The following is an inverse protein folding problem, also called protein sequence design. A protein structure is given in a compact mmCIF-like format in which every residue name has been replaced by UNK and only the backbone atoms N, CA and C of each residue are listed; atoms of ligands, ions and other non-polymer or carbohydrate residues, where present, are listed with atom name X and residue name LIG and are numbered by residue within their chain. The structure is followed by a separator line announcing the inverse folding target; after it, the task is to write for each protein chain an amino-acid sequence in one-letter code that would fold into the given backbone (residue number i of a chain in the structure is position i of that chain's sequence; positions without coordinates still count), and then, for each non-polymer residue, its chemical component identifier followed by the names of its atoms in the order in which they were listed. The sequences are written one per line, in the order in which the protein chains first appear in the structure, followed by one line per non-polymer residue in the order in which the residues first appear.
data_IF_679687782823
#
_entry.id   IF_679687782823
#
_cell.length_a   1.000
_cell.length_b   1.000
_cell.length_c   1.000
_cell.angle_alpha   90.00
_cell.angle_beta   90.00
_cell.angle_gamma   90.00
#
_symmetry.space_group_name_H-M   'P 1'
#
loop_
_entity.id
_entity.type
_entity.pdbx_description
1 polymer ?
#
# COMPACT_ATOMS: atom_id res chain seq x y z
N UNK A 1 12.22 -9.56 -20.18
CA UNK A 1 11.35 -9.97 -18.70
C UNK A 1 11.49 -8.74 -17.71
N UNK A 2 12.60 -8.61 -17.39
CA UNK A 2 13.16 -8.16 -15.91
C UNK A 2 13.56 -7.20 -16.53
N UNK A 3 14.30 -6.31 -17.39
CA UNK A 3 14.25 -5.12 -17.83
C UNK A 3 13.34 -4.04 -18.21
N UNK A 4 12.48 -4.78 -18.94
CA UNK A 4 10.57 -4.38 -19.14
C UNK A 4 10.35 -4.31 -17.87
N UNK A 5 10.73 -4.83 -16.29
CA UNK A 5 9.79 -4.46 -15.35
C UNK A 5 10.78 -3.56 -14.83
N UNK A 6 12.01 -3.70 -14.65
CA UNK A 6 12.97 -2.54 -13.91
C UNK A 6 12.71 -0.89 -14.75
N UNK A 7 12.41 -0.95 -16.48
CA UNK A 7 12.21 0.32 -16.75
C UNK A 7 11.00 0.60 -16.44
N UNK A 8 9.76 -0.34 -16.46
CA UNK A 8 8.01 0.19 -15.72
C UNK A 8 8.43 1.00 -14.61
N UNK A 9 8.83 0.17 -13.40
CA UNK A 9 9.30 0.79 -12.43
C UNK A 9 9.79 1.76 -12.17
N UNK A 10 10.71 2.40 -12.82
CA UNK A 10 11.43 3.42 -13.30
C UNK A 10 10.76 4.56 -13.64
N UNK A 11 10.08 4.62 -14.97
CA UNK A 11 9.03 4.97 -15.21
C UNK A 11 7.50 6.00 -14.21
N UNK A 12 7.48 4.89 -13.70
CA UNK A 12 6.15 5.02 -12.81
C UNK A 12 6.95 5.99 -11.28
N UNK A 13 8.54 5.58 -11.35
CA UNK A 13 9.06 6.49 -10.00
C UNK A 13 9.31 7.60 -10.38
N UNK A 14 9.57 8.37 -11.96
CA UNK A 14 10.45 8.59 -12.06
C UNK A 14 9.51 10.11 -12.90
N UNK A 15 8.09 9.39 -13.59
CA UNK A 15 7.18 10.46 -14.14
C UNK A 15 6.03 11.12 -13.56
N UNK A 16 5.37 11.58 -14.15
CA UNK A 16 4.08 11.88 -13.86
C UNK A 16 3.46 10.96 -14.04
N UNK A 17 1.90 10.02 -13.22
CA UNK A 17 1.40 9.72 -12.88
C UNK A 17 0.61 9.05 -14.28
N UNK A 18 0.38 10.69 -15.06
CA UNK A 18 -0.33 9.78 -16.30
C UNK A 18 0.31 9.21 -17.57
N UNK A 19 1.85 9.61 -17.48
CA UNK A 19 2.73 8.44 -18.25
C UNK A 19 3.02 6.55 -17.90
N UNK A 20 2.51 6.83 -16.52
CA UNK A 20 2.35 5.12 -15.54
C UNK A 20 1.13 4.58 -16.37
N UNK A 21 0.11 5.13 -16.49
CA UNK A 21 -1.05 4.83 -16.95
C UNK A 21 -1.22 4.40 -18.31
N UNK A 22 -0.46 4.62 -19.33
CA UNK A 22 -0.09 4.53 -20.87
C UNK A 22 0.47 3.11 -20.80
N UNK A 23 0.83 2.75 -19.69
CA UNK A 23 1.94 0.98 -19.87
C UNK A 23 0.73 0.17 -19.18
N UNK A 24 0.20 -0.76 -20.48
CA UNK A 24 -0.76 -1.90 -20.00
C UNK A 24 0.33 -3.23 -19.72
N UNK A 25 1.79 -2.96 -19.08
CA UNK A 25 2.34 -4.39 -18.94
C UNK A 25 2.80 -3.98 -17.55
N UNK A 26 2.51 -2.60 -16.83
CA UNK A 26 2.96 -2.22 -15.59
C UNK A 26 1.68 -2.64 -14.75
N UNK A 27 0.47 -2.33 -15.43
CA UNK A 27 -1.14 -2.47 -14.87
C UNK A 27 -1.32 -3.94 -14.58
N UNK A 28 -1.17 -4.85 -16.21
CA UNK A 28 -0.86 -6.09 -16.03
C UNK A 28 -0.13 -6.80 -14.78
N UNK A 29 0.67 -6.05 -14.26
CA UNK A 29 2.06 -6.54 -13.32
C UNK A 29 1.63 -6.66 -12.09
N UNK A 30 0.52 -5.35 -11.51
CA UNK A 30 0.08 -4.70 -10.46
C UNK A 30 -0.94 -5.25 -10.11
N UNK A 31 -2.02 -5.85 -11.02
CA UNK A 31 -3.05 -6.73 -10.89
C UNK A 31 -2.62 -7.97 -10.64
N UNK A 32 -1.79 -8.55 -10.90
CA UNK A 32 -1.76 -10.10 -10.57
C UNK A 32 -1.22 -9.85 -8.67
N UNK A 33 -0.75 -8.77 -8.54
CA UNK A 33 0.46 -8.83 -6.96
C UNK A 33 -0.33 -8.22 -5.99
N UNK A 34 -1.34 -7.31 -6.14
CA UNK A 34 -1.95 -6.28 -5.72
C UNK A 34 -2.98 -6.26 -4.71
N UNK A 35 -3.37 -7.93 -4.47
CA UNK A 35 -4.47 -8.76 -3.52
C UNK A 35 -3.31 -9.93 -2.42
N UNK A 36 -2.33 -9.61 -2.95
CA UNK A 36 -1.23 -10.59 -2.16
C UNK A 36 -0.44 -9.83 -1.00
N UNK A 37 -1.40 -10.19 0.25
CA UNK A 37 -0.87 -9.40 1.68
C UNK A 37 0.12 -10.00 2.07
N UNK A 38 0.93 -10.67 1.92
CA UNK A 38 2.05 -11.20 2.18
C UNK A 38 3.45 -10.39 1.32
N UNK A 39 3.01 -9.67 0.86
CA UNK A 39 4.20 -8.96 0.77
C UNK A 39 4.10 -7.80 1.29
N UNK A 40 2.93 -7.19 1.79
CA UNK A 40 3.08 -6.08 2.88
C UNK A 40 3.62 -6.76 4.06
N UNK A 41 3.28 -7.51 4.63
CA UNK A 41 4.06 -8.34 5.69
C UNK A 41 5.95 -8.60 5.62
N UNK A 42 6.18 -8.90 4.37
CA UNK A 42 7.52 -8.68 4.11
C UNK A 42 8.24 -7.71 4.03
N UNK A 43 7.22 -6.60 3.00
CA UNK A 43 7.88 -4.91 3.38
C UNK A 43 7.95 -4.73 4.48
N UNK A 44 6.64 -4.73 5.60
CA UNK A 44 6.72 -4.03 7.08
C UNK A 44 7.43 -4.92 7.85
N UNK A 45 7.90 -5.95 7.39
CA UNK A 45 9.02 -6.80 8.58
C UNK A 45 10.00 -6.28 9.61
N UNK A 46 10.40 -4.95 9.35
CA UNK A 46 11.16 -4.16 10.15
C UNK A 46 10.55 -3.52 11.68
N UNK A 47 8.90 -3.33 10.84
CA UNK A 47 7.62 -2.64 11.48
C UNK A 47 7.41 -3.76 12.80
N UNK A 48 7.16 -4.78 12.26
CA UNK A 48 6.76 -6.55 12.54
C UNK A 48 7.45 -6.32 13.92
N UNK A 49 9.15 -6.53 13.56
CA UNK A 49 9.83 -7.06 14.40
C UNK A 49 10.06 -6.13 15.05
N UNK A 50 10.34 -5.16 15.37
CA UNK A 50 10.66 -3.92 16.25
C UNK A 50 9.23 -3.76 16.94
N UNK A 51 7.89 -3.68 16.63
CA UNK A 51 7.10 -3.81 17.87
C UNK A 51 6.36 -4.86 18.22
N UNK A 52 7.05 -6.27 18.05
CA UNK A 52 6.08 -7.40 18.59
C UNK A 52 7.21 -8.25 19.07
N UNK A 53 8.53 -8.36 19.23
CA UNK A 53 9.65 -8.64 19.78
C UNK A 53 9.70 -9.82 19.98
N UNK A 54 8.61 -10.27 20.27
CA UNK A 54 8.55 -11.34 21.30
C UNK A 54 7.26 -12.34 20.70
N UNK A 55 7.13 -11.74 19.25
CA UNK A 55 6.79 -13.12 17.94
C UNK A 55 7.51 -13.38 17.21
N UNK A 56 7.64 -14.36 17.13
CA UNK A 56 8.67 -15.43 16.27
C UNK A 56 7.54 -15.94 15.61
N UNK A 57 7.88 -15.47 14.07
CA UNK A 57 6.66 -16.01 13.18
C UNK A 57 7.17 -17.51 12.57
N UNK A 58 8.26 -18.24 13.09
CA UNK A 58 8.64 -19.22 12.57
C UNK A 58 8.06 -19.92 13.79
N UNK A 59 7.75 -20.25 15.07
CA UNK A 59 7.59 -20.87 15.82
C UNK A 59 5.86 -20.91 16.20
N UNK A 60 5.12 -20.09 15.14
CA UNK A 60 3.75 -19.67 15.11
C UNK A 60 3.57 -20.24 13.51
N UNK A 61 4.08 -20.81 12.68
CA UNK A 61 3.67 -20.28 11.58
C UNK A 61 1.92 -21.42 11.72
N UNK A 62 1.80 -22.44 12.29
CA UNK A 62 0.33 -22.84 13.03
C UNK A 62 -0.71 -21.77 13.48
N UNK A 63 0.06 -20.85 14.05
CA UNK A 63 -1.06 -20.51 15.06
C UNK A 63 -1.78 -18.75 14.22
N UNK A 64 -3.06 -19.21 14.33
CA UNK A 64 -3.72 -18.31 13.53
C UNK A 64 -3.39 -16.57 14.33
N UNK A 65 -3.49 -16.75 15.91
CA UNK A 65 -3.25 -15.73 16.41
C UNK A 65 -2.01 -14.34 16.76
N UNK A 66 -2.32 -13.96 15.56
CA UNK A 66 -1.10 -12.91 15.40
C UNK A 66 -1.26 -11.76 16.26
N UNK A 67 0.40 -11.00 16.64
CA UNK A 67 0.13 -10.02 17.29
C UNK A 67 -0.49 -8.60 16.71
N UNK A 68 -0.88 -8.61 15.36
CA UNK A 68 -1.51 -7.06 14.65
C UNK A 68 -2.55 -7.63 13.60
N UNK A 69 -2.86 -6.60 13.17
CA UNK A 69 -4.61 -6.24 12.64
C UNK A 69 -3.99 -6.34 11.01
N UNK A 70 -4.73 -5.96 10.20
CA UNK A 70 -4.75 -5.69 9.16
C UNK A 70 -5.86 -4.39 8.90
N UNK A 71 -5.64 -3.06 8.47
CA UNK A 71 -6.04 -2.41 8.32
C UNK A 71 -6.06 -1.54 7.30
N UNK A 72 -7.42 -1.12 6.91
CA UNK A 72 -7.53 0.03 5.90
C UNK A 72 -6.92 1.71 5.98
N UNK A 73 -6.13 2.00 5.17
CA UNK A 73 -5.65 3.53 5.50
C UNK A 73 -6.95 4.39 4.92
N UNK A 74 -7.35 4.05 4.02
CA UNK A 74 -8.72 4.72 4.01
C UNK A 74 -9.77 3.94 4.01
N UNK A 75 -11.27 3.81 4.93
CA UNK A 75 -11.57 3.32 5.62
C UNK A 75 -12.92 2.59 4.69
N UNK A 76 -12.68 1.07 4.75
CA UNK A 76 -13.73 0.23 3.89
C UNK A 76 -15.03 0.86 3.83
N UNK A 77 -15.65 1.12 5.29
CA UNK A 77 -16.87 1.73 5.55
C UNK A 77 -17.32 2.74 4.87
N UNK A 78 -16.60 3.46 4.46
CA UNK A 78 -16.11 4.69 3.03
C UNK A 78 -16.87 4.49 1.95
N UNK A 79 -16.22 2.98 1.71
CA UNK A 79 -16.80 2.88 0.30
C UNK A 79 -17.87 2.09 0.30
N UNK A 80 -18.34 1.47 1.07
CA UNK A 80 -19.11 0.36 0.82
C UNK A 80 -20.51 0.78 1.55
N UNK A 81 -20.65 1.24 2.03
CA UNK A 81 -21.65 1.98 2.44
C UNK A 81 -22.18 3.05 1.54
N UNK A 82 -21.20 3.78 0.75
CA UNK A 82 -21.64 4.99 -0.56
C UNK A 82 -22.22 4.30 -1.82
N UNK A 83 -23.95 4.67 -1.80
CA UNK A 83 -24.26 4.36 -3.00
C UNK A 83 -23.70 5.25 -4.15
N UNK A 84 -23.04 5.84 -4.19
CA UNK A 84 -22.75 6.29 -5.58
C UNK A 84 -21.17 6.52 -5.48
N UNK A 85 -20.67 5.56 -4.70
CA UNK A 85 -19.03 5.85 -4.84
C UNK A 85 -18.58 5.11 -6.50
N UNK A 86 -17.89 5.70 -7.16
CA UNK A 86 -17.20 4.94 -8.61
C UNK A 86 -16.46 3.64 -8.66
N UNK A 87 -17.17 2.76 -9.13
CA UNK A 87 -16.72 1.52 -8.95
C UNK A 87 -14.99 1.53 -8.96
N UNK A 88 -14.06 2.09 -9.62
CA UNK A 88 -12.76 1.89 -9.36
C UNK A 88 -12.14 2.29 -8.15
N UNK A 89 -12.55 3.29 -7.59
CA UNK A 89 -12.89 3.30 -5.88
C UNK A 89 -12.85 2.06 -5.33
N UNK A 90 -13.76 1.27 -5.38
CA UNK A 90 -14.45 -0.12 -4.74
C UNK A 90 -13.26 -0.98 -5.27
N UNK A 91 -12.76 -0.93 -6.58
CA UNK A 91 -12.15 -1.97 -6.90
C UNK A 91 -10.06 -1.85 -6.10
N UNK A 92 -10.07 -0.76 -5.98
CA UNK A 92 -9.05 -0.23 -5.42
C UNK A 92 -9.06 -0.31 -4.03
N UNK A 93 -9.98 0.05 -3.08
CA UNK A 93 -9.89 0.03 -1.54
C UNK A 93 -9.10 -0.94 -1.26
N UNK A 94 -9.50 -2.61 -2.05
CA UNK A 94 -9.60 -3.93 -1.19
C UNK A 94 -7.73 -4.31 -1.28
N UNK A 95 -6.89 -3.57 -1.76
CA UNK A 95 -5.41 -3.66 -2.69
C UNK A 95 -4.84 -3.14 -1.68
N UNK A 96 -3.88 -3.97 -2.00
CA UNK A 96 -2.43 -3.62 -1.20
C UNK A 96 -1.74 -2.45 -1.19
N UNK A 97 -2.52 -1.60 -2.10
CA UNK A 97 -1.94 -0.06 -1.78
C UNK A 97 -3.14 0.86 -0.47
N UNK A 98 -4.09 0.16 -0.51
CA UNK A 98 -4.50 0.58 1.29
C UNK A 98 -4.09 -0.19 2.17
N UNK A 99 -4.05 -1.02 2.32
CA UNK A 99 -3.85 -2.18 3.81
C UNK A 99 -2.02 -1.64 4.35
N UNK A 100 -2.40 -1.85 5.62
CA UNK A 100 -1.11 -1.78 6.53
C UNK A 100 -1.28 -2.82 7.38
N UNK A 101 -0.45 -3.45 8.06
CA UNK A 101 -0.45 -3.56 9.07
C UNK A 101 -0.13 -2.72 10.24
N UNK A 102 -1.36 -3.20 11.43
CA UNK A 102 -0.80 -2.42 12.58
C UNK A 102 -1.19 -2.89 14.20
N UNK A 103 -0.58 -2.42 15.29
CA UNK A 103 -0.46 -3.62 16.41
C UNK A 103 -2.56 -3.92 16.57
N UNK A 104 -3.03 -4.70 17.48
CA UNK A 104 -4.32 -4.33 18.13
C UNK A 104 -4.92 -3.36 18.78
N UNK A 105 -3.91 -3.12 19.48
CA UNK A 105 -4.04 -1.65 20.44
C UNK A 105 -4.21 -0.84 19.84
N UNK A 106 -3.61 -0.36 18.09
CA UNK A 106 -3.63 0.72 17.42
C UNK A 106 -4.71 0.60 17.03
N UNK A 107 -5.04 -0.33 16.28
CA UNK A 107 -6.07 -0.80 15.59
C UNK A 107 -7.70 -0.86 16.10
N UNK A 108 -7.64 -0.78 17.73
CA UNK A 108 -8.92 -0.23 18.48
C UNK A 108 -8.76 1.15 18.92
N UNK A 109 -8.04 1.51 18.78
CA UNK A 109 -7.79 3.46 18.79
C UNK A 109 -7.84 4.37 17.61
N UNK A 110 -7.82 3.30 16.69
CA UNK A 110 -8.27 4.15 15.37
C UNK A 110 -9.73 4.18 15.10
N UNK A 111 -10.82 4.41 15.32
CA UNK A 111 -11.96 3.79 15.07
C UNK A 111 -12.45 3.00 13.89
N UNK A 112 -12.80 3.00 13.13
CA UNK A 112 -13.17 2.35 11.69
C UNK A 112 -13.56 3.77 10.66
N UNK A 113 -14.12 5.39 11.89
CA UNK A 113 -14.15 6.10 11.00
C UNK A 113 -12.94 7.38 11.01
N UNK A 114 -11.84 6.65 12.00
CA UNK A 114 -10.46 7.48 11.75
C UNK A 114 -10.37 7.95 10.24
N UNK A 115 -9.95 8.80 9.62
CA UNK A 115 -9.50 9.53 8.19
C UNK A 115 -7.83 9.24 7.81
N UNK A 116 -7.78 9.13 6.52
CA UNK A 116 -6.28 8.71 6.05
C UNK A 116 -5.53 9.45 6.74
N UNK A 117 -6.20 11.04 6.89
CA UNK A 117 -5.23 11.94 8.19
C UNK A 117 -4.80 11.66 9.06
N UNK A 118 -5.87 11.44 9.83
CA UNK A 118 -5.66 11.05 10.84
C UNK A 118 -5.03 9.62 11.39
N UNK A 119 -5.28 8.56 10.38
CA UNK A 119 -4.27 7.46 10.40
C UNK A 119 -2.76 7.42 9.81
N UNK A 120 -2.64 8.53 9.57
CA UNK A 120 -1.08 8.90 8.93
C UNK A 120 -0.17 10.13 9.46
N UNK A 121 -1.15 10.61 10.46
CA UNK A 121 -0.59 12.10 10.67
C UNK A 121 0.41 12.40 11.47
N UNK A 122 0.94 10.99 12.00
CA UNK A 122 2.37 10.79 12.53
C UNK A 122 3.52 10.51 11.61
N UNK A 123 4.34 11.15 11.35
CA UNK A 123 5.98 10.76 10.67
C UNK A 123 6.02 9.55 10.67
N UNK A 124 6.53 8.81 11.41
CA UNK A 124 6.44 7.49 11.55
C UNK A 124 5.97 6.39 11.05
N UNK A 125 4.91 6.48 11.59
CA UNK A 125 3.35 5.97 10.89
C UNK A 125 3.48 5.94 9.32
N UNK A 126 3.65 7.45 8.60
CA UNK A 126 3.53 7.58 7.50
C UNK A 126 4.83 6.60 6.97
N UNK A 127 5.91 6.46 7.44
CA UNK A 127 7.06 5.61 6.92
C UNK A 127 6.71 4.34 7.15
N UNK A 128 6.43 3.82 7.82
CA UNK A 128 6.44 2.38 8.12
C UNK A 128 4.94 2.04 7.43
N UNK A 129 4.33 3.28 6.52
CA UNK A 129 3.00 2.63 5.88
C UNK A 129 3.73 2.60 4.42
N UNK A 130 5.22 3.09 4.27
CA UNK A 130 5.25 3.63 2.67
C UNK A 130 4.03 4.80 2.18
N UNK A 131 3.96 6.12 2.88
CA UNK A 131 3.89 6.70 2.54
C UNK A 131 4.71 8.38 2.77
N UNK A 132 5.22 8.15 1.17
CA UNK A 132 6.41 8.95 1.81
C UNK A 132 5.97 10.66 1.50
N UNK A 133 7.04 11.84 2.41
CA UNK A 133 6.32 13.22 1.91
C UNK A 133 5.85 13.60 0.91
N UNK A 134 6.33 13.33 -0.31
CA UNK A 134 5.80 13.67 -1.49
C UNK A 134 4.32 13.06 -1.97
N UNK A 135 3.90 11.90 -1.12
CA UNK A 135 2.66 11.33 -1.63
C UNK A 135 1.61 11.73 -0.47
N UNK A 136 2.27 12.33 0.69
CA UNK A 136 1.38 12.50 1.50
C UNK A 136 0.10 13.35 0.99
N UNK A 137 -0.01 14.59 0.22
CA UNK A 137 -0.83 15.20 -0.08
C UNK A 137 -1.95 14.84 -0.78
N UNK A 138 -1.77 13.32 -1.37
CA UNK A 138 -2.69 12.77 -1.75
C UNK A 138 -3.63 11.81 -1.16
N UNK A 139 -3.52 11.64 0.21
CA UNK A 139 -3.93 11.28 1.02
C UNK A 139 -4.73 12.05 1.73
N UNK A 140 -4.03 13.66 1.79
CA UNK A 140 -4.68 14.66 2.58
C UNK A 140 -6.32 15.13 1.34
N UNK A 141 -5.84 14.62 0.12
CA UNK A 141 -7.04 15.50 -0.83
C UNK A 141 -8.26 14.30 -0.85
N UNK A 142 -7.79 13.24 -0.17
CA UNK A 142 -9.02 12.30 -0.34
C UNK A 142 -9.76 12.10 1.58
N UNK A 143 -9.47 12.67 2.85
CA UNK A 143 -9.73 13.00 3.79
C UNK A 143 -10.92 13.46 3.73
N UNK A 144 -12.19 12.65 3.39
CA UNK A 144 -13.28 13.00 3.62
C UNK A 144 -14.27 11.98 2.15
N UNK A 145 -15.57 11.90 3.10
CA UNK A 145 -16.58 11.07 2.42
C UNK A 145 -17.11 10.93 1.41
N UNK A 146 -16.83 12.40 1.02
CA UNK A 146 -17.60 13.07 -0.47
C UNK A 146 -17.13 12.33 -1.72
N UNK A 147 -17.41 12.06 -2.70
CA UNK A 147 -16.74 11.52 -3.91
C UNK A 147 -17.53 12.46 -5.09
N UNK A 148 -16.47 12.81 -5.94
CA UNK A 148 -16.89 13.06 -7.24
C UNK A 148 -15.51 12.75 -8.32
N UNK A 149 -14.94 12.90 -9.27
CA UNK A 149 -14.19 12.18 -10.20
C UNK A 149 -13.19 12.84 -9.96
N UNK A 150 -12.86 13.83 -9.37
CA UNK A 150 -11.23 14.43 -8.90
C UNK A 150 -10.74 13.56 -8.05
N UNK A 151 -11.38 13.47 -7.10
CA UNK A 151 -11.03 12.73 -5.41
C UNK A 151 -10.89 11.43 -5.85
N UNK A 152 -12.11 10.08 -6.62
CA UNK A 152 -11.83 8.77 -7.69
C UNK A 152 -10.16 8.59 -7.60
N UNK A 153 -9.59 9.90 -8.28
CA UNK A 153 -8.42 9.89 -9.16
C UNK A 153 -7.72 10.13 -8.10
N UNK A 154 -7.64 11.11 -7.18
CA UNK A 154 -6.75 11.27 -5.73
C UNK A 154 -6.48 9.86 -4.80
N UNK A 155 -8.10 9.26 -4.96
CA UNK A 155 -7.75 7.78 -4.04
C UNK A 155 -7.14 6.98 -5.17
N UNK A 156 -7.33 6.48 -6.69
CA UNK A 156 -6.44 5.80 -7.09
C UNK A 156 -5.11 6.09 -7.07
N UNK A 157 -4.66 7.57 -7.31
CA UNK A 157 -3.36 7.81 -7.47
C UNK A 157 -2.64 7.76 -5.77
N UNK A 158 -3.62 8.09 -4.76
CA UNK A 158 -2.79 7.24 -3.38
C UNK A 158 -2.32 6.04 -2.79
N UNK A 159 -3.57 5.38 -3.47
CA UNK A 159 -3.09 3.61 -3.23
C UNK A 159 -2.17 3.62 -4.20
N UNK A 160 -1.52 3.87 -5.59
CA UNK A 160 -1.00 3.18 -6.41
C UNK A 160 -0.08 3.53 -6.21
N UNK A 161 0.73 5.10 -5.94
CA UNK A 161 1.50 5.42 -5.28
C UNK A 161 2.38 4.86 -4.24
N UNK A 162 2.04 4.60 -3.47
CA UNK A 162 1.97 3.45 -2.03
C UNK A 162 1.92 2.26 -2.34
N UNK A 163 1.44 1.44 -3.41
CA UNK A 163 1.81 0.40 -3.93
C UNK A 163 3.25 0.30 -4.41
N UNK A 164 4.02 1.24 -5.47
CA UNK A 164 4.60 1.47 -5.90
C UNK A 164 6.27 1.12 -4.79
N UNK A 165 5.80 2.47 -4.12
CA UNK A 165 7.01 2.25 -2.87
C UNK A 165 6.80 1.50 -1.79
N UNK A 166 5.74 0.33 -1.99
CA UNK A 166 5.89 -0.99 -1.52
C UNK A 166 6.77 -2.20 -1.95
N UNK A 167 6.36 -2.33 -3.70
CA UNK A 167 7.47 -2.40 -4.48
C UNK A 167 8.68 -2.69 -4.78
N UNK A 168 8.92 -0.99 -4.66
CA UNK A 168 10.52 -0.75 -4.47
C UNK A 168 11.47 -1.15 -3.28
N UNK A 169 10.46 -1.33 -2.14
CA UNK A 169 11.14 -1.47 -0.74
C UNK A 169 11.09 -2.77 -1.47
N UNK A 170 10.49 -3.63 -2.18
CA UNK A 170 10.91 -5.05 -2.17
C UNK A 170 11.88 -5.71 -3.31
N UNK A 171 12.18 -4.66 -4.21
CA UNK A 171 12.95 -4.99 -5.13
C UNK A 171 14.32 -4.58 -4.79
N UNK A 172 14.06 -3.57 -4.18
CA UNK A 172 15.62 -3.39 -3.48
C UNK A 172 16.47 -4.27 -2.28
N UNK A 173 15.29 -4.86 -1.17
CA UNK A 173 15.39 -5.37 -0.41
C UNK A 173 15.64 -7.13 -0.55
N UNK A 174 15.02 -7.16 -1.56
CA UNK A 174 15.64 -8.78 -2.41
C UNK A 174 16.76 -8.73 -3.32
N UNK A 175 17.23 -7.91 -3.72
CA UNK A 175 18.45 -7.22 -5.18
C UNK A 175 17.72 -7.76 -5.82
N UNK A 176 16.91 -7.37 -6.69
CA UNK A 176 16.32 -8.25 -7.49
C UNK A 176 17.19 -7.55 -8.84
N UNK A 177 17.91 -6.16 -8.76
CA UNK A 177 19.07 -5.78 -9.53
C UNK A 177 20.27 -6.77 -10.11
N UNK A 178 20.27 -7.22 -9.01
CA UNK A 178 21.62 -8.17 -9.21
C UNK A 178 21.39 -9.63 -9.53
N UNK A 179 19.96 -10.44 -9.54
CA UNK A 179 19.86 -11.34 -9.71
C UNK A 179 19.63 -11.48 -11.51
N UNK A 180 19.24 -9.96 -12.35
CA UNK A 180 18.99 -9.71 -13.32
C UNK A 180 19.59 -9.72 -13.85
N UNK A 181 20.51 -8.99 -13.29
CA UNK A 181 22.31 -8.75 -14.16
C UNK A 181 22.97 -9.93 -13.96
N UNK A 182 23.03 -10.99 -13.00
CA UNK A 182 23.92 -12.40 -13.48
C UNK A 182 23.21 -13.23 -14.37
N UNK A 183 22.21 -12.90 -14.77
CA UNK A 183 21.39 -14.01 -16.26
C UNK A 183 21.99 -13.29 -17.36
N UNK A 184 22.83 -12.79 -17.87
CA UNK A 184 23.67 -12.16 -18.84
C UNK A 184 25.18 -12.55 -19.04
#
# INVERSE_FOLDING_TARGET
MCETLVHYFNVVKSQEFELAKANEFFWKFIQKIQHNKQLILFAQRSYINSTFSDFNQMDEIEDTNVPWDWDHIYPNSWVYNMKYCEQIIRDWNGTNGNFRVISLEQNRSESNSASPKDRLENTQNRAYSFVYENDWKHWQEIDNRIWDKDKAFSHFRAITTRMVNIYEKLWNDLKINELVNESK
#
